data_IF_508101540099
#
_entry.id   IF_508101540099
#
_cell.length_a   1.000
_cell.length_b   1.000
_cell.length_c   1.000
_cell.angle_alpha   90.00
_cell.angle_beta   90.00
_cell.angle_gamma   90.00
#
_symmetry.space_group_name_H-M   'P 1'
#
loop_
_entity.id
_entity.type
_entity.pdbx_description
1 polymer ?
#
# COMPACT_ATOMS: atom_id res chain seq x y z
N UNK A 1 22.77 0.89 -12.93
CA UNK A 1 21.20 1.14 -12.06
C UNK A 1 20.86 0.33 -11.31
N UNK A 2 20.13 0.42 -10.13
CA UNK A 2 19.72 -1.00 -9.47
C UNK A 2 18.58 -1.50 -9.84
N UNK A 3 18.44 -2.36 -10.02
CA UNK A 3 17.26 -3.16 -10.28
C UNK A 3 15.84 -2.79 -9.74
N UNK A 4 16.00 -2.62 -8.15
CA UNK A 4 15.02 -1.97 -7.86
C UNK A 4 14.42 -0.72 -7.99
N UNK A 5 15.07 0.23 -8.53
CA UNK A 5 14.65 1.61 -9.11
C UNK A 5 13.87 1.12 -10.14
N UNK A 6 14.45 -0.05 -10.71
CA UNK A 6 13.35 -0.50 -12.31
C UNK A 6 12.65 -1.00 -11.60
N UNK A 7 12.35 -1.57 -10.91
CA UNK A 7 10.63 -2.14 -10.51
C UNK A 7 9.96 -0.90 -10.02
N UNK A 8 10.59 -0.29 -8.95
CA UNK A 8 9.54 1.02 -8.81
C UNK A 8 9.36 1.90 -10.17
N UNK A 9 10.08 1.84 -10.87
CA UNK A 9 10.39 2.71 -12.13
C UNK A 9 9.37 2.25 -13.31
N UNK A 10 9.12 0.61 -13.27
CA UNK A 10 8.03 -0.31 -13.50
C UNK A 10 6.73 -0.24 -13.06
N UNK A 11 6.74 -0.24 -11.51
CA UNK A 11 5.62 -0.16 -11.19
C UNK A 11 4.51 1.21 -11.21
N UNK A 12 5.45 2.71 -11.26
CA UNK A 12 5.08 3.95 -11.56
C UNK A 12 5.17 4.06 -13.34
N UNK A 13 5.83 3.45 -13.79
CA UNK A 13 6.18 3.54 -15.65
C UNK A 13 4.52 2.99 -16.03
N UNK A 14 4.44 1.45 -15.41
CA UNK A 14 2.57 0.72 -15.90
C UNK A 14 1.08 1.19 -15.85
N UNK A 15 1.37 2.31 -14.60
CA UNK A 15 0.63 3.28 -14.59
C UNK A 15 0.02 3.44 -15.94
N UNK A 16 1.12 3.88 -17.11
CA UNK A 16 1.29 4.51 -18.45
C UNK A 16 1.08 4.02 -19.84
N UNK A 17 1.20 2.39 -19.28
CA UNK A 17 1.70 1.57 -20.47
C UNK A 17 1.32 0.27 -20.83
N UNK A 18 0.09 0.05 -19.94
CA UNK A 18 -1.24 -0.78 -19.96
C UNK A 18 -2.12 -0.51 -21.03
N UNK A 19 -3.31 -2.02 -21.27
CA UNK A 19 -4.00 -1.59 -22.40
C UNK A 19 -5.07 -0.26 -21.41
N UNK A 20 -5.64 0.40 -22.48
CA UNK A 20 -6.01 1.78 -21.52
C UNK A 20 -7.53 0.50 -20.74
N UNK A 21 -7.49 0.77 -19.45
CA UNK A 21 -8.76 0.53 -18.71
C UNK A 21 -9.86 1.03 -19.05
N UNK A 22 -10.55 0.42 -18.99
CA UNK A 22 -12.13 1.37 -19.36
C UNK A 22 -12.54 1.71 -18.44
N UNK A 23 -13.07 2.68 -18.86
CA UNK A 23 -13.41 3.83 -17.81
C UNK A 23 -13.53 3.09 -16.74
N UNK A 24 -14.80 2.63 -17.34
CA UNK A 24 -15.70 1.26 -16.20
C UNK A 24 -14.93 0.60 -15.37
N UNK A 25 -13.93 -0.34 -15.83
CA UNK A 25 -12.75 -1.06 -15.09
C UNK A 25 -12.46 0.14 -14.53
N UNK A 26 -12.21 0.84 -14.64
CA UNK A 26 -11.21 2.14 -13.70
C UNK A 26 -12.16 2.44 -12.23
N UNK A 27 -13.50 2.36 -12.75
CA UNK A 27 -14.73 3.12 -11.67
C UNK A 27 -14.85 2.00 -10.87
N UNK A 28 -15.08 0.30 -11.19
CA UNK A 28 -15.19 -0.60 -10.18
C UNK A 28 -13.71 -0.95 -9.24
N UNK A 29 -12.83 -0.34 -9.92
CA UNK A 29 -11.81 -0.79 -9.13
C UNK A 29 -11.55 0.15 -8.08
N UNK A 30 -12.06 1.58 -8.50
CA UNK A 30 -12.28 2.79 -7.31
C UNK A 30 -13.37 2.67 -6.01
N UNK A 31 -14.67 1.80 -7.18
CA UNK A 31 -15.51 1.56 -5.96
C UNK A 31 -15.07 0.42 -5.04
N UNK A 32 -14.83 -0.64 -5.64
CA UNK A 32 -14.48 -1.77 -5.01
C UNK A 32 -12.99 -1.85 -3.95
N UNK A 33 -12.38 -0.42 -3.56
CA UNK A 33 -11.03 -0.15 -3.52
C UNK A 33 -11.29 1.28 -2.15
N UNK A 34 -12.80 1.84 -2.33
CA UNK A 34 -12.99 2.86 -1.74
C UNK A 34 -11.65 4.13 -1.91
N UNK A 35 -11.37 4.27 -3.38
CA UNK A 35 -10.70 5.37 -3.73
C UNK A 35 -11.09 6.31 -4.23
N UNK A 36 -11.85 7.38 -3.53
CA UNK A 36 -12.35 8.29 -3.80
C UNK A 36 -11.81 9.51 -4.68
N UNK A 37 -12.38 10.25 -5.59
CA UNK A 37 -11.40 11.30 -6.39
C UNK A 37 -11.87 12.51 -5.44
N UNK A 38 -12.86 12.40 -4.94
CA UNK A 38 -13.17 13.72 -3.39
C UNK A 38 -12.54 13.30 -2.12
N UNK A 39 -11.82 12.40 -2.06
CA UNK A 39 -10.56 12.40 -1.08
C UNK A 39 -10.14 14.09 -1.19
N UNK A 40 -10.18 14.76 -0.28
CA UNK A 40 -9.40 16.39 -0.55
C UNK A 40 -7.96 15.67 -0.58
N UNK A 41 -7.32 15.68 -1.69
CA UNK A 41 -5.79 16.61 -1.31
C UNK A 41 -5.63 17.81 -0.73
N UNK A 42 -5.18 17.22 0.81
CA UNK A 42 -5.58 17.86 1.85
C UNK A 42 -4.30 18.83 1.39
N UNK A 43 -4.90 20.13 0.93
CA UNK A 43 -4.33 21.52 0.61
C UNK A 43 -3.16 21.83 2.29
N UNK A 44 -1.88 21.34 2.77
CA UNK A 44 -1.29 22.14 3.55
C UNK A 44 -1.63 23.03 4.65
N UNK A 45 -2.31 24.03 3.84
CA UNK A 45 -3.31 24.86 4.72
C UNK A 45 -4.56 24.36 5.58
N UNK A 46 -5.16 23.26 5.49
CA UNK A 46 -5.94 23.09 5.86
C UNK A 46 -5.51 22.21 7.50
N UNK A 47 -3.87 21.67 7.23
CA UNK A 47 -3.49 20.88 8.57
C UNK A 47 -3.45 21.75 9.56
N UNK A 48 -4.14 22.59 9.54
CA UNK A 48 -3.93 23.79 11.00
C UNK A 48 -5.67 23.91 11.57
N UNK A 49 -6.20 23.77 11.07
CA UNK A 49 -7.86 24.14 11.95
C UNK A 49 -8.72 23.39 12.34
N UNK A 50 -8.66 22.58 12.74
CA UNK A 50 -9.01 21.54 13.68
C UNK A 50 -8.34 20.40 14.35
N UNK A 51 -7.56 21.35 15.44
CA UNK A 51 -6.99 20.87 16.86
C UNK A 51 -8.01 21.53 17.94
N UNK A 52 -8.95 20.79 18.14
CA UNK A 52 -9.39 21.16 19.28
C UNK A 52 -10.19 19.53 20.18
N UNK A 53 -8.91 18.33 19.98
CA UNK A 53 -9.07 17.26 20.63
C UNK A 53 -8.03 17.16 21.53
N UNK A 54 -8.01 17.42 23.03
CA UNK A 54 -7.17 17.74 24.00
C UNK A 54 -6.13 16.27 23.87
N UNK A 55 -6.21 15.10 23.02
CA UNK A 55 -5.45 13.63 23.35
C UNK A 55 -4.60 13.62 21.85
N UNK A 56 -3.60 14.28 22.19
CA UNK A 56 -2.38 13.80 21.10
C UNK A 56 -2.21 12.58 20.21
N UNK A 57 -2.72 12.32 20.97
CA UNK A 57 -2.84 10.18 21.17
C UNK A 57 -3.17 9.89 19.98
N UNK A 58 -4.26 9.94 19.58
CA UNK A 58 -5.01 9.59 18.13
C UNK A 58 -5.02 9.96 17.07
N UNK A 59 -4.91 10.85 17.25
CA UNK A 59 -4.24 11.97 15.74
C UNK A 59 -2.68 11.50 15.03
N UNK A 60 -1.97 11.46 16.02
CA UNK A 60 -0.44 10.73 16.04
C UNK A 60 -0.85 9.58 15.52
N UNK A 61 -1.29 8.99 16.11
CA UNK A 61 -2.18 7.12 15.21
C UNK A 61 -2.68 7.54 14.10
N UNK A 62 -3.63 8.12 13.86
CA UNK A 62 -4.29 8.35 12.26
C UNK A 62 -2.92 8.92 11.88
N UNK A 63 -2.28 9.62 11.74
CA UNK A 63 -1.49 10.36 11.03
C UNK A 63 -0.07 8.82 10.32
N UNK A 64 0.60 8.42 11.82
CA UNK A 64 1.26 7.32 11.30
C UNK A 64 0.65 6.08 10.82
N UNK A 65 -0.59 5.42 10.64
CA UNK A 65 -1.43 4.94 9.77
C UNK A 65 -1.01 4.83 8.34
N UNK A 66 -2.04 6.34 8.19
CA UNK A 66 -1.45 7.33 6.67
C UNK A 66 -0.38 7.27 6.12
N UNK A 67 0.51 7.22 7.60
CA UNK A 67 2.50 7.37 6.72
C UNK A 67 2.56 6.14 6.38
N UNK A 68 2.45 5.08 6.90
CA UNK A 68 3.36 3.77 6.24
C UNK A 68 2.06 3.05 5.07
N UNK A 69 0.45 3.13 5.54
CA UNK A 69 -0.18 2.88 3.97
C UNK A 69 0.51 3.41 2.90
N UNK A 70 0.58 4.84 2.97
CA UNK A 70 1.03 5.56 1.98
C UNK A 70 2.43 5.62 1.24
N UNK A 71 3.15 5.46 2.65
CA UNK A 71 4.74 4.87 2.01
C UNK A 71 4.74 3.53 1.23
N UNK A 72 4.40 2.58 1.71
CA UNK A 72 4.09 0.99 1.39
C UNK A 72 3.34 1.23 -0.26
N UNK A 73 2.27 2.40 -0.31
CA UNK A 73 1.31 2.04 -1.95
C UNK A 73 2.46 2.79 -2.89
N UNK A 74 2.62 3.65 -2.37
CA UNK A 74 3.71 4.65 -3.59
C UNK A 74 5.17 4.62 -3.59
N UNK A 75 6.08 3.89 -3.41
CA UNK A 75 7.42 3.71 -3.03
C UNK A 75 8.32 4.44 -4.05
N UNK A 76 8.73 5.78 -3.03
CA UNK A 76 9.55 6.31 -3.65
C UNK A 76 10.81 5.85 -4.76
N UNK A 77 11.34 6.74 -5.76
CA UNK A 77 12.79 6.30 -6.60
C UNK A 77 14.09 6.09 -5.33
N UNK A 78 13.99 5.42 -4.11
CA UNK A 78 14.85 5.05 -3.16
C UNK A 78 15.48 3.95 -3.49
N UNK A 79 16.29 3.60 -3.43
CA UNK A 79 17.08 2.33 -3.13
C UNK A 79 16.57 1.08 -2.22
N UNK A 80 16.27 -0.22 -2.88
CA UNK A 80 15.68 -1.04 -2.18
C UNK A 80 15.48 -1.32 -0.62
N UNK A 81 17.14 -1.24 -0.39
CA UNK A 81 17.66 -0.77 1.38
C UNK A 81 17.13 -0.09 1.93
N UNK A 82 17.05 1.19 1.25
CA UNK A 82 16.48 2.51 1.86
C UNK A 82 15.02 2.69 2.05
N UNK A 83 14.27 1.70 1.01
CA UNK A 83 12.85 1.92 1.18
C UNK A 83 12.36 0.78 2.81
N UNK A 84 12.97 -0.38 2.65
CA UNK A 84 12.45 -1.38 3.42
C UNK A 84 12.82 -0.67 4.91
N UNK A 85 14.20 -0.10 4.94
CA UNK A 85 14.52 0.85 6.46
C UNK A 85 14.04 1.76 6.51
N UNK A 86 13.81 2.68 5.72
CA UNK A 86 12.76 3.74 6.26
C UNK A 86 11.62 3.04 6.48
N UNK A 87 10.25 2.29 5.55
CA UNK A 87 9.56 1.47 6.25
C UNK A 87 9.39 0.85 7.56
N UNK A 88 10.74 0.55 8.17
CA UNK A 88 11.00 0.15 9.73
C UNK A 88 11.21 1.11 10.33
N UNK A 89 12.08 2.16 9.78
CA UNK A 89 12.11 3.44 10.93
C UNK A 89 10.65 4.53 11.02
N UNK A 90 9.55 3.92 9.99
CA UNK A 90 8.14 4.39 10.40
C UNK A 90 7.65 3.55 11.86
N UNK A 91 7.73 2.22 10.96
CA UNK A 91 7.45 0.72 12.12
C UNK A 91 7.93 1.12 13.99
N UNK A 92 8.96 1.37 13.83
CA UNK A 92 9.76 1.69 15.13
C UNK A 92 9.17 2.94 15.74
N UNK A 93 8.16 3.90 15.16
CA UNK A 93 7.75 5.13 15.39
C UNK A 93 6.43 4.67 16.40
N UNK A 94 5.77 3.43 15.88
CA UNK A 94 5.00 3.11 16.53
C UNK A 94 4.63 2.86 18.02
N UNK A 95 5.84 2.47 18.30
CA UNK A 95 6.78 2.00 20.00
C UNK A 95 6.66 3.24 20.58
N UNK A 96 6.84 4.58 20.08
CA UNK A 96 7.48 5.51 20.82
C UNK A 96 6.21 6.70 20.99
N UNK A 97 5.19 6.08 19.76
CA UNK A 97 3.94 6.55 19.97
C UNK A 97 2.46 5.77 20.35
N UNK A 98 3.50 4.71 21.77
CA UNK A 98 2.69 3.92 22.37
C UNK A 98 1.07 3.17 21.45
N UNK A 99 1.41 3.21 20.13
CA UNK A 99 0.37 2.53 19.41
C UNK A 99 0.07 0.87 19.86
N UNK A 100 -1.06 0.50 20.14
CA UNK A 100 -1.47 -0.78 20.57
C UNK A 100 -0.73 -2.18 19.44
N UNK A 101 -0.40 -3.31 20.27
CA UNK A 101 0.10 -4.19 19.24
C UNK A 101 -0.89 -4.28 18.07
N UNK A 102 -2.43 -4.84 18.67
CA UNK A 102 -3.68 -5.00 17.52
C UNK A 102 -3.84 -3.82 16.54
N UNK A 103 -3.63 -2.35 16.83
CA UNK A 103 -3.93 -1.22 16.00
C UNK A 103 -2.44 -1.35 14.91
N UNK A 104 -1.82 -2.09 15.09
CA UNK A 104 0.07 -2.34 14.62
C UNK A 104 -0.37 -3.41 13.65
N UNK A 105 -0.91 -4.29 13.99
CA UNK A 105 -1.17 -5.40 13.38
C UNK A 105 -2.11 -5.13 12.37
N UNK A 106 -3.72 -4.57 12.83
CA UNK A 106 -4.50 -4.05 11.39
C UNK A 106 -3.84 -3.20 10.58
N UNK A 107 -2.85 -2.51 11.01
CA UNK A 107 -1.90 -1.21 10.52
C UNK A 107 -0.86 -2.19 9.14
N UNK A 108 -0.30 -3.28 9.46
CA UNK A 108 0.32 -4.31 8.81
C UNK A 108 -0.66 -4.65 7.85
N UNK A 109 -1.78 -5.08 7.95
CA UNK A 109 -2.82 -5.53 7.26
C UNK A 109 -2.86 -5.08 5.78
N UNK A 110 -3.43 -3.81 6.07
CA UNK A 110 -4.12 -3.12 5.53
C UNK A 110 -2.93 -2.55 4.41
N UNK A 111 -1.85 -1.90 4.68
CA UNK A 111 -0.51 -1.85 3.91
C UNK A 111 -0.03 -2.59 3.16
N UNK A 112 -0.22 -3.93 3.65
CA UNK A 112 0.18 -5.05 2.58
C UNK A 112 -1.00 -5.37 1.45
N UNK A 113 -2.44 -5.36 1.83
CA UNK A 113 -3.42 -4.75 0.83
C UNK A 113 -3.16 -3.89 0.31
N UNK A 114 -2.93 -2.59 0.10
CA UNK A 114 -2.75 -1.19 -0.59
C UNK A 114 -1.29 -1.89 -1.48
N UNK A 115 -0.55 -2.22 -0.80
CA UNK A 115 0.52 -3.02 -1.52
C UNK A 115 0.59 -4.10 -2.93
N UNK A 116 -0.54 -4.91 -2.36
CA UNK A 116 -1.07 -6.14 -3.08
C UNK A 116 -2.12 -5.93 -4.40
N UNK A 117 -2.88 -4.23 -3.98
CA UNK A 117 -3.84 -3.77 -4.84
C UNK A 117 -2.70 -3.07 -6.02
N UNK A 118 -1.73 -2.30 -5.30
CA UNK A 118 -1.00 -1.87 -7.05
C UNK A 118 -0.40 -2.73 -8.00
N UNK A 119 -0.14 -3.79 -7.14
CA UNK A 119 0.87 -5.41 -8.07
C UNK A 119 -0.19 -5.83 -8.68
N UNK A 120 -1.84 -5.93 -8.45
CA UNK A 120 -2.59 -6.48 -9.17
C UNK A 120 -3.13 -5.76 -10.45
N UNK A 121 -3.02 -4.36 -10.14
CA UNK A 121 -3.56 -3.40 -11.35
C UNK A 121 -3.64 -4.07 -12.48
N UNK A 122 -2.16 -4.31 -12.99
CA UNK A 122 -1.77 -4.87 -14.65
C UNK A 122 -2.40 -6.38 -14.68
N UNK A 123 -2.86 -6.75 -13.85
CA UNK A 123 -2.98 -8.18 -14.32
C UNK A 123 -1.92 -9.48 -14.17
N UNK A 124 -0.71 -8.99 -14.28
CA UNK A 124 0.22 -9.69 -13.80
C UNK A 124 1.17 -9.09 -12.84
N UNK A 125 1.72 -10.21 -12.22
CA UNK A 125 2.27 -10.12 -11.09
C UNK A 125 4.12 -10.54 -11.35
N UNK A 126 5.09 -10.24 -11.38
CA UNK A 126 6.35 -10.30 -12.15
C UNK A 126 7.25 -10.82 -10.81
N UNK A 127 7.74 -11.41 -11.07
CA UNK A 127 9.10 -12.11 -10.31
C UNK A 127 9.52 -10.77 -9.45
N UNK A 128 9.92 -9.53 -9.77
CA UNK A 128 9.97 -8.43 -9.04
C UNK A 128 9.09 -8.04 -8.14
N UNK A 129 7.79 -7.71 -8.46
CA UNK A 129 6.62 -7.92 -7.26
C UNK A 129 6.85 -8.52 -6.52
N UNK A 130 6.27 -10.53 -6.67
CA UNK A 130 6.61 -11.34 -5.91
C UNK A 130 8.31 -11.29 -4.76
N UNK A 131 9.34 -10.90 -4.97
CA UNK A 131 10.11 -10.48 -4.29
C UNK A 131 10.28 -9.45 -3.56
N UNK A 132 9.30 -8.20 -3.65
CA UNK A 132 8.44 -6.95 -3.43
C UNK A 132 8.22 -6.92 -2.41
N UNK A 133 6.83 -8.41 -2.35
CA UNK A 133 5.91 -8.51 -1.42
C UNK A 133 6.20 -9.14 -0.28
N UNK A 134 7.09 -10.10 -0.82
CA UNK A 134 7.55 -11.16 0.46
C UNK A 134 8.58 -10.29 1.18
N UNK A 135 9.75 -9.93 0.92
CA UNK A 135 10.29 -8.48 1.93
C UNK A 135 9.43 -7.67 2.58
N UNK A 136 8.28 -6.86 1.63
CA UNK A 136 7.32 -6.19 2.73
C UNK A 136 6.94 -7.05 3.73
N UNK A 137 6.55 -8.12 3.25
CA UNK A 137 5.75 -9.29 4.50
C UNK A 137 6.52 -9.08 5.90
N UNK A 138 7.81 -9.39 5.09
CA UNK A 138 9.32 -9.57 6.43
C UNK A 138 8.83 -8.32 7.43
N UNK A 139 8.97 -7.33 6.85
CA UNK A 139 8.76 -5.86 7.36
C UNK A 139 7.94 -5.38 8.36
N UNK A 140 6.63 -5.64 7.92
CA UNK A 140 5.46 -5.08 8.31
C UNK A 140 5.14 -7.19 9.55
N UNK A 141 6.24 -7.18 9.51
CA UNK A 141 5.97 -8.62 10.56
C UNK A 141 4.75 -9.13 10.04
N UNK A 142 4.21 -9.87 9.44
CA UNK A 142 3.27 -10.49 8.20
C UNK A 142 3.44 -12.03 8.19
N UNK A 143 2.52 -12.75 9.36
CA UNK A 143 2.24 -14.27 9.57
C UNK A 143 2.04 -14.78 8.12
N UNK A 144 3.08 -15.68 8.13
CA UNK A 144 2.83 -15.91 6.21
C UNK A 144 1.19 -16.95 5.92
N UNK A 145 0.69 -17.47 6.90
CA UNK A 145 -0.94 -18.05 6.48
C UNK A 145 -1.60 -16.60 6.42
N UNK A 146 -1.32 -15.91 7.04
CA UNK A 146 -2.53 -14.09 7.08
C UNK A 146 -2.01 -13.49 5.96
N UNK A 147 -0.47 -13.55 5.69
CA UNK A 147 0.00 -12.88 4.08
C UNK A 147 -0.88 -13.59 2.89
N UNK A 148 -0.70 -15.16 2.68
CA UNK A 148 -1.09 -15.95 2.07
C UNK A 148 -2.49 -15.76 1.68
N UNK A 149 -3.26 -15.62 2.74
CA UNK A 149 -4.98 -15.25 2.98
C UNK A 149 -5.10 -13.57 2.50
N UNK A 150 -4.08 -12.71 2.81
CA UNK A 150 -4.80 -11.46 1.95
C UNK A 150 -4.21 -12.06 0.54
N UNK A 151 -3.13 -12.30 -0.16
CA UNK A 151 -3.00 -11.71 -1.67
C UNK A 151 -4.50 -12.72 -1.77
N UNK A 152 -4.38 -14.32 -1.44
CA UNK A 152 -5.38 -14.90 -1.69
C UNK A 152 -6.79 -14.07 -2.20
N UNK A 153 -7.57 -13.41 -0.91
CA UNK A 153 -8.47 -12.38 -1.25
C UNK A 153 -8.63 -11.01 -2.13
N UNK A 154 -7.26 -10.35 -2.52
CA UNK A 154 -6.97 -9.43 -2.96
C UNK A 154 -7.05 -10.01 -4.46
N UNK A 155 -6.40 -11.14 -5.02
CA UNK A 155 -6.86 -11.83 -5.92
C UNK A 155 -7.70 -12.06 -6.74
N UNK A 156 -8.71 -13.01 -5.64
CA UNK A 156 -9.77 -13.53 -5.82
C UNK A 156 -10.81 -12.00 -6.41
N UNK A 157 -10.67 -10.83 -5.79
CA UNK A 157 -11.41 -10.08 -5.59
C UNK A 157 -11.03 -9.03 -7.31
N UNK A 158 -9.82 -8.89 -7.97
CA UNK A 158 -9.02 -8.87 -9.14
C UNK A 158 -9.93 -8.93 -10.53
N UNK A 159 -9.50 -10.58 -9.99
CA UNK A 159 -9.94 -11.98 -11.37
C UNK A 159 -11.29 -11.27 -11.06
N UNK A 160 -12.24 -11.09 -10.38
CA UNK A 160 -13.59 -10.97 -10.31
C UNK A 160 -13.73 -9.36 -11.45
N UNK A 161 -12.95 -8.62 -10.70
CA UNK A 161 -13.20 -6.96 -11.25
C UNK A 161 -12.67 -7.33 -12.81
N UNK A 162 -11.45 -7.79 -13.17
CA UNK A 162 -11.04 -7.79 -14.61
C UNK A 162 -11.91 -9.05 -15.46
N UNK A 163 -12.64 -10.10 -15.01
CA UNK A 163 -13.21 -11.11 -15.06
C UNK A 163 -12.60 -11.78 -15.88
N UNK A 164 -11.31 -11.66 -15.76
CA UNK A 164 -9.57 -12.85 -16.04
C UNK A 164 -8.68 -13.24 -15.32
N UNK A 165 -8.23 -13.83 -15.60
CA UNK A 165 -7.12 -14.45 -14.22
C UNK A 165 -5.81 -13.69 -14.45
N UNK A 166 -5.45 -13.37 -13.24
CA UNK A 166 -4.28 -12.58 -12.55
C UNK A 166 -2.59 -13.49 -13.20
N UNK A 167 -2.37 -13.13 -13.95
CA UNK A 167 -1.27 -13.75 -14.44
C UNK A 167 -0.05 -13.74 -13.40
N UNK A 168 0.67 -14.92 -13.02
CA UNK A 168 2.13 -15.03 -12.09
C UNK A 168 1.97 -14.92 -10.91
N UNK A 169 0.61 -14.84 -10.37
CA UNK A 169 0.15 -15.49 -9.20
C UNK A 169 0.57 -16.40 -8.61
#
# INVERSE_FOLDING_TARGET
MSLFASILSLLKSRDTNGEEFSEQEREALRQAWGLDPSDPVLDSAEMHREATDPTGTSYDQQMWRKKIVRTVADPAEISRERFFEHVSEIWKESHALGISPEVVYETAREAFRSALRHVVADKEITKAEHIYLEELKEVLGLPNDMAAKITQEIVTEAETIFSSKIRGV
#
